data_IF_590075744944
#
_entry.id   IF_590075744944
#
_cell.length_a   1.000
_cell.length_b   1.000
_cell.length_c   1.000
_cell.angle_alpha   90.00
_cell.angle_beta   90.00
_cell.angle_gamma   90.00
#
_symmetry.space_group_name_H-M   'P 1'
#
loop_
_entity.id
_entity.type
_entity.pdbx_description
1 polymer ?
#
# COMPACT_ATOMS: atom_id res chain seq x y z
N UNK A 1 -28.03 -55.76 -19.07
CA UNK A 1 -27.07 -55.20 -19.52
C UNK A 1 -25.67 -55.36 -18.77
N UNK A 2 -24.20 -55.85 -19.15
CA UNK A 2 -23.03 -56.04 -18.38
C UNK A 2 -22.48 -55.09 -18.66
N UNK A 3 -21.93 -54.24 -18.49
CA UNK A 3 -20.84 -52.79 -18.57
C UNK A 3 -19.80 -53.36 -18.71
N UNK A 4 -18.73 -53.88 -19.58
CA UNK A 4 -17.43 -54.45 -19.29
C UNK A 4 -16.92 -53.19 -19.46
N UNK A 5 -16.44 -52.67 -18.64
CA UNK A 5 -15.37 -51.62 -18.15
C UNK A 5 -14.07 -51.77 -18.76
N UNK A 6 -13.44 -51.51 -19.75
CA UNK A 6 -12.08 -52.28 -20.54
C UNK A 6 -11.57 -50.93 -19.69
N UNK A 7 -10.06 -51.40 -19.89
CA UNK A 7 -9.18 -50.43 -19.65
C UNK A 7 -8.96 -48.64 -20.54
N UNK A 8 -9.09 -48.78 -21.52
CA UNK A 8 -9.71 -47.62 -21.95
C UNK A 8 -10.54 -46.63 -21.84
N UNK A 9 -11.50 -47.25 -20.80
CA UNK A 9 -12.79 -46.11 -20.32
C UNK A 9 -11.78 -45.73 -18.82
N UNK A 10 -11.27 -46.60 -18.09
CA UNK A 10 -10.04 -45.87 -17.00
C UNK A 10 -9.67 -44.85 -17.14
N UNK A 11 -8.88 -45.08 -18.33
CA UNK A 11 -7.40 -44.16 -19.11
C UNK A 11 -8.07 -42.77 -19.73
N UNK A 12 -9.61 -42.60 -19.90
CA UNK A 12 -10.45 -41.76 -20.66
C UNK A 12 -11.07 -41.01 -19.45
N UNK A 13 -11.14 -41.66 -18.30
CA UNK A 13 -11.84 -41.00 -16.79
C UNK A 13 -10.29 -39.89 -16.10
N UNK A 14 -9.45 -41.00 -16.16
CA UNK A 14 -8.09 -40.30 -15.62
C UNK A 14 -7.88 -39.17 -16.51
N UNK A 15 -7.82 -39.16 -17.88
CA UNK A 15 -7.23 -37.98 -18.60
C UNK A 15 -8.42 -36.70 -18.41
N UNK A 16 -9.28 -36.97 -17.96
CA UNK A 16 -10.88 -36.11 -17.87
C UNK A 16 -10.38 -35.24 -16.63
N UNK A 17 -10.34 -36.36 -15.04
CA UNK A 17 -9.82 -35.85 -14.08
C UNK A 17 -8.55 -34.60 -14.24
N UNK A 18 -7.42 -34.98 -15.52
CA UNK A 18 -6.28 -34.23 -15.26
C UNK A 18 -6.33 -33.12 -16.08
N UNK A 19 -7.50 -33.39 -16.92
CA UNK A 19 -7.48 -31.82 -17.80
C UNK A 19 -8.24 -31.08 -16.90
N UNK A 20 -9.44 -31.75 -15.74
CA UNK A 20 -10.24 -30.99 -15.30
C UNK A 20 -9.12 -30.09 -14.23
N UNK A 21 -8.63 -30.74 -13.23
CA UNK A 21 -7.48 -30.30 -12.38
C UNK A 21 -6.39 -29.33 -13.22
N UNK A 22 -6.37 -29.62 -13.84
CA UNK A 22 -4.75 -28.55 -14.82
C UNK A 22 -5.76 -27.01 -15.05
N UNK A 23 -7.12 -27.69 -14.98
CA UNK A 23 -8.20 -25.92 -15.38
C UNK A 23 -8.09 -25.57 -14.38
N UNK A 24 -8.58 -25.94 -13.30
CA UNK A 24 -9.02 -25.68 -11.86
C UNK A 24 -7.30 -25.07 -11.51
N UNK A 25 -5.91 -25.31 -11.43
CA UNK A 25 -4.97 -25.10 -11.11
C UNK A 25 -4.56 -24.11 -11.69
N UNK A 26 -4.75 -23.69 -13.08
CA UNK A 26 -4.55 -22.89 -14.20
C UNK A 26 -5.09 -21.37 -13.60
N UNK A 27 -6.52 -21.52 -13.53
CA UNK A 27 -7.34 -20.61 -12.53
C UNK A 27 -7.06 -19.97 -11.13
N UNK A 28 -6.35 -20.53 -10.55
CA UNK A 28 -5.81 -20.50 -9.27
C UNK A 28 -4.68 -19.58 -9.24
N UNK A 29 -3.47 -19.83 -10.11
CA UNK A 29 -2.67 -19.02 -10.82
C UNK A 29 -2.51 -17.50 -10.83
N UNK A 30 -3.62 -17.49 -11.87
CA UNK A 30 -3.85 -16.16 -12.33
C UNK A 30 -4.54 -15.15 -10.72
N UNK A 31 -5.21 -15.99 -9.98
CA UNK A 31 -5.29 -15.18 -8.29
C UNK A 31 -4.24 -14.94 -7.64
N UNK A 32 -3.02 -15.99 -7.60
CA UNK A 32 -1.80 -15.89 -6.91
C UNK A 32 -0.82 -14.99 -7.61
N UNK A 33 -1.30 -14.43 -8.26
CA UNK A 33 -0.25 -13.51 -8.93
C UNK A 33 -0.96 -12.00 -9.12
N UNK A 34 -2.47 -12.37 -8.67
CA UNK A 34 -2.93 -10.83 -8.75
C UNK A 34 -2.91 -10.02 -6.66
N UNK A 35 -2.25 -11.32 -6.34
CA UNK A 35 -2.83 -11.41 -4.67
C UNK A 35 -1.07 -10.69 -4.36
N UNK A 36 -0.64 -11.31 -4.87
CA UNK A 36 1.08 -11.00 -4.74
C UNK A 36 1.72 -9.22 -5.45
N UNK A 37 0.77 -8.91 -6.50
CA UNK A 37 0.61 -7.63 -6.89
C UNK A 37 0.22 -6.70 -6.30
N UNK A 38 -0.96 -7.15 -5.40
CA UNK A 38 -1.54 -6.47 -4.11
C UNK A 38 -0.65 -6.30 -3.00
N UNK A 39 0.36 -7.23 -2.31
CA UNK A 39 0.61 -7.28 -1.34
C UNK A 39 1.67 -6.27 -1.80
N UNK A 40 2.38 -6.15 -3.03
CA UNK A 40 3.68 -5.32 -3.19
C UNK A 40 3.60 -3.79 -3.07
N UNK A 41 2.12 -3.89 -3.59
CA UNK A 41 1.28 -2.33 -3.97
C UNK A 41 1.26 -2.11 -2.20
N UNK A 42 1.17 -2.55 -1.45
CA UNK A 42 1.00 -2.37 -0.05
C UNK A 42 1.91 -2.36 1.09
N UNK A 43 3.05 -3.08 0.53
CA UNK A 43 3.82 -2.93 1.07
C UNK A 43 4.62 -1.72 0.59
N UNK A 44 4.86 -1.00 -0.48
CA UNK A 44 5.20 0.47 -0.99
C UNK A 44 3.98 1.13 -0.06
N UNK A 45 3.13 1.28 0.04
CA UNK A 45 2.83 2.14 0.95
C UNK A 45 3.35 2.14 1.91
N UNK A 46 3.25 0.61 2.78
CA UNK A 46 3.80 1.05 4.34
C UNK A 46 5.39 1.64 4.15
N UNK A 47 5.91 0.95 3.35
CA UNK A 47 7.50 2.03 3.12
C UNK A 47 7.19 3.32 3.12
N UNK A 48 6.47 3.88 2.72
CA UNK A 48 6.55 4.82 1.68
C UNK A 48 5.64 5.84 3.40
N UNK A 49 4.86 5.36 3.99
CA UNK A 49 4.31 6.09 4.74
C UNK A 49 5.18 5.92 6.22
N UNK A 50 6.29 4.74 6.31
CA UNK A 50 7.06 4.99 7.57
C UNK A 50 8.21 5.83 7.40
N UNK A 51 8.40 6.35 5.86
CA UNK A 51 9.27 7.09 5.24
C UNK A 51 9.24 8.83 6.17
N UNK A 52 7.58 8.72 5.49
CA UNK A 52 6.61 9.89 5.78
C UNK A 52 6.70 10.17 7.35
N UNK A 53 6.84 9.05 8.25
CA UNK A 53 6.77 9.35 9.29
C UNK A 53 7.83 9.66 9.55
N UNK A 54 9.31 9.23 9.97
CA UNK A 54 10.48 9.34 9.87
C UNK A 54 10.70 10.95 9.72
N UNK A 55 10.58 11.31 9.10
CA UNK A 55 10.77 13.18 7.72
C UNK A 55 9.49 13.64 9.10
N UNK A 56 8.23 13.60 9.41
CA UNK A 56 7.79 14.41 10.15
C UNK A 56 7.72 14.32 11.48
N UNK A 57 8.29 12.98 11.85
CA UNK A 57 9.42 13.17 13.40
C UNK A 57 9.92 14.14 13.83
N UNK A 58 11.05 14.18 12.46
CA UNK A 58 12.53 15.02 12.64
C UNK A 58 12.02 16.54 12.80
N UNK A 59 11.11 16.82 11.95
CA UNK A 59 10.21 18.15 12.29
C UNK A 59 9.58 18.67 13.29
N UNK A 60 8.55 17.58 13.86
CA UNK A 60 8.08 17.79 14.74
C UNK A 60 8.88 17.90 15.71
N UNK A 61 10.36 17.31 16.39
CA UNK A 61 11.43 17.25 17.32
C UNK A 61 11.85 18.95 17.08
N UNK A 62 12.28 19.52 15.92
CA UNK A 62 12.45 20.62 15.57
C UNK A 62 11.64 21.66 15.80
N UNK A 63 10.08 21.62 15.43
CA UNK A 63 9.17 22.38 16.56
C UNK A 63 8.82 22.49 17.71
N UNK A 64 9.75 21.58 18.53
CA UNK A 64 9.59 21.61 19.83
C UNK A 64 10.41 22.88 21.05
N UNK A 65 11.39 23.32 19.38
CA UNK A 65 12.06 24.37 19.80
C UNK A 65 11.15 26.11 19.50
N UNK A 66 11.05 26.60 20.94
CA UNK A 66 10.14 27.81 20.70
C UNK A 66 10.36 28.72 19.49
N UNK A 67 11.98 29.25 19.13
CA UNK A 67 12.18 30.37 17.98
C UNK A 67 11.34 29.60 16.60
N UNK A 68 11.70 28.29 16.12
CA UNK A 68 11.36 27.66 14.94
C UNK A 68 9.76 27.74 14.59
N UNK A 69 9.35 27.47 15.92
CA UNK A 69 7.82 27.24 15.90
C UNK A 69 6.84 28.83 15.55
N UNK A 70 7.33 29.54 16.12
CA UNK A 70 7.00 31.30 16.30
C UNK A 70 7.51 31.55 14.66
N UNK A 71 8.72 31.28 13.91
CA UNK A 71 9.08 31.35 12.69
C UNK A 71 8.00 31.33 11.47
N UNK A 72 7.78 29.65 12.01
CA UNK A 72 7.18 28.74 11.15
C UNK A 72 5.42 29.31 10.83
N UNK A 73 5.48 29.77 12.24
CA UNK A 73 3.57 30.43 12.64
C UNK A 73 3.54 31.76 12.09
N UNK A 74 4.91 32.56 11.87
CA UNK A 74 4.42 33.67 11.04
C UNK A 74 4.78 33.74 9.67
N UNK A 75 5.19 32.66 9.24
CA UNK A 75 5.70 32.65 7.58
C UNK A 75 4.26 32.51 7.06
N UNK A 76 4.10 30.84 7.41
CA UNK A 76 2.53 29.82 6.74
C UNK A 76 1.34 30.51 7.38
N UNK A 77 1.15 30.82 8.26
CA UNK A 77 0.19 30.95 9.23
C UNK A 77 -0.14 33.03 9.08
N UNK A 78 1.03 33.87 9.25
CA UNK A 78 1.01 35.06 9.83
C UNK A 78 0.57 35.05 10.91
N UNK A 79 0.62 34.83 11.60
CA UNK A 79 0.23 34.78 13.30
C UNK A 79 0.82 35.92 13.82
N UNK A 80 0.69 36.36 14.85
CA UNK A 80 1.10 37.63 15.58
C UNK A 80 0.76 37.58 17.12
N UNK A 81 1.99 38.02 17.86
CA UNK A 81 1.68 37.74 19.66
C UNK A 81 0.63 38.50 19.85
N UNK A 82 -0.39 38.25 20.89
CA UNK A 82 -1.43 39.40 21.73
C UNK A 82 -0.73 40.53 22.19
N UNK A 83 -0.84 41.48 21.53
CA UNK A 83 0.07 42.94 21.91
C UNK A 83 1.07 43.40 20.76
N UNK A 84 1.10 42.45 19.69
CA UNK A 84 2.22 42.69 18.69
C UNK A 84 1.18 43.79 18.01
N UNK A 85 2.31 45.36 17.49
CA UNK A 85 2.01 46.02 16.68
C UNK A 85 2.95 46.05 15.07
N UNK A 86 2.68 45.67 14.35
CA UNK A 86 3.38 45.34 13.14
C UNK A 86 3.08 46.58 12.32
N UNK A 87 4.29 47.58 12.24
CA UNK A 87 4.72 48.25 11.06
C UNK A 87 5.06 48.11 9.58
N UNK A 88 4.31 48.29 8.67
CA UNK A 88 4.76 48.71 7.62
C UNK A 88 5.26 49.83 7.12
N UNK A 89 6.50 49.73 7.04
CA UNK A 89 7.31 50.70 6.53
C UNK A 89 7.49 50.97 5.00
N UNK A 90 7.00 51.66 4.26
CA UNK A 90 7.21 51.62 3.02
C UNK A 90 8.07 52.97 2.72
N UNK A 91 9.21 52.20 1.81
CA UNK A 91 10.08 52.99 1.22
C UNK A 91 9.56 54.42 0.59
#
# INVERSE_FOLDING_TARGET
>A
MKIRIGRRFWILLTAGIVVFSVFVIGRNALHAVKIKRQINGLERQYDFYVEKIAQDSTLLERLRYDDYLEEYAREHYHMQRRNEHVYILEE
#
